data_IF_522850570349
#
_entry.id   IF_522850570349
#
_cell.length_a   1.000
_cell.length_b   1.000
_cell.length_c   1.000
_cell.angle_alpha   90.00
_cell.angle_beta   90.00
_cell.angle_gamma   90.00
#
_symmetry.space_group_name_H-M   'P 1'
#
loop_
_entity.id
_entity.type
_entity.pdbx_description
1 polymer ?
#
# COMPACT_ATOMS: atom_id res chain seq x y z
N UNK A 1 -51.53 30.80 -25.04
CA UNK A 1 -50.49 30.06 -24.79
C UNK A 1 -49.53 29.95 -23.44
N UNK A 2 -49.54 29.03 -22.53
CA UNK A 2 -48.88 29.45 -21.01
C UNK A 2 -47.45 29.22 -21.87
N UNK A 3 -46.31 29.95 -21.63
CA UNK A 3 -45.22 29.85 -21.71
C UNK A 3 -44.83 29.17 -20.43
N UNK A 4 -44.05 28.01 -21.37
CA UNK A 4 -43.99 26.76 -20.54
C UNK A 4 -42.11 27.22 -20.26
N UNK A 5 -41.58 27.92 -19.48
CA UNK A 5 -40.50 28.26 -18.76
C UNK A 5 -39.72 26.36 -18.91
N UNK A 6 -38.34 26.40 -19.17
CA UNK A 6 -37.84 25.38 -19.74
C UNK A 6 -37.66 24.98 -18.12
N UNK A 7 -37.66 24.19 -17.36
CA UNK A 7 -37.42 23.15 -16.34
C UNK A 7 -36.09 23.09 -16.22
N UNK A 8 -34.73 23.53 -15.85
CA UNK A 8 -33.42 23.84 -15.96
C UNK A 8 -33.36 22.49 -14.54
N UNK A 9 -33.10 21.21 -14.78
CA UNK A 9 -32.64 20.27 -14.22
C UNK A 9 -31.39 20.32 -13.44
N UNK A 10 -30.41 21.48 -12.51
CA UNK A 10 -29.66 21.28 -12.18
C UNK A 10 -29.16 20.23 -11.63
N UNK A 11 -28.68 18.90 -12.40
CA UNK A 11 -28.34 17.65 -11.80
C UNK A 11 -26.59 17.84 -11.63
N UNK A 12 -26.09 18.88 -10.54
CA UNK A 12 -24.61 19.00 -10.43
C UNK A 12 -24.52 20.06 -9.19
N UNK A 13 -23.67 18.21 -8.42
CA UNK A 13 -23.37 18.52 -7.06
C UNK A 13 -21.94 17.62 -6.41
N UNK A 14 -22.70 16.03 -7.22
CA UNK A 14 -22.28 14.96 -6.65
C UNK A 14 -21.05 14.12 -7.47
N UNK A 15 -20.57 15.07 -8.68
CA UNK A 15 -19.51 14.13 -9.14
C UNK A 15 -18.60 13.86 -9.21
N UNK A 16 -17.65 14.93 -7.63
CA UNK A 16 -16.83 14.85 -7.19
C UNK A 16 -16.69 13.85 -6.21
N UNK A 17 -18.46 13.82 -5.28
CA UNK A 17 -18.64 12.60 -4.16
C UNK A 17 -17.73 11.04 -4.21
N UNK A 18 -17.94 10.46 -5.50
CA UNK A 18 -16.94 9.23 -5.45
C UNK A 18 -15.69 9.22 -5.75
N UNK A 19 -14.68 10.54 -6.02
CA UNK A 19 -13.28 10.86 -6.07
C UNK A 19 -13.06 10.79 -4.85
N UNK A 20 -13.88 11.77 -3.54
CA UNK A 20 -13.67 11.89 -2.44
C UNK A 20 -13.87 10.82 -1.62
N UNK A 21 -14.51 9.62 -1.78
CA UNK A 21 -14.98 8.68 -0.87
C UNK A 21 -13.89 7.60 -1.38
N UNK A 22 -13.19 7.39 -2.27
CA UNK A 22 -12.54 6.47 -2.79
C UNK A 22 -10.81 7.32 -2.50
N UNK A 23 -10.71 8.76 -2.21
CA UNK A 23 -9.88 9.19 -1.74
C UNK A 23 -9.39 8.83 0.03
N UNK A 24 -10.49 8.96 0.60
CA UNK A 24 -10.89 8.58 1.96
C UNK A 24 -10.19 7.08 2.34
N UNK A 25 -10.91 5.68 1.55
CA UNK A 25 -10.99 4.24 1.00
C UNK A 25 -9.27 4.12 1.08
N UNK A 26 -8.39 4.81 0.29
CA UNK A 26 -7.19 4.90 -0.05
C UNK A 26 -5.92 5.18 1.24
N UNK A 27 -6.52 6.38 1.68
CA UNK A 27 -5.68 6.94 2.69
C UNK A 27 -5.46 6.00 4.29
N UNK A 28 -7.29 5.92 4.64
CA UNK A 28 -7.68 5.02 5.49
C UNK A 28 -6.88 3.54 5.40
N UNK A 29 -7.24 2.73 4.01
CA UNK A 29 -6.66 1.50 4.22
C UNK A 29 -5.21 1.73 4.16
N UNK A 30 -4.55 2.52 3.96
CA UNK A 30 -3.30 2.44 3.61
C UNK A 30 -2.43 3.46 4.88
N UNK A 31 -3.38 3.96 5.77
CA UNK A 31 -2.77 4.14 7.09
C UNK A 31 -3.07 2.65 8.19
N UNK A 32 -4.10 1.50 7.56
CA UNK A 32 -4.56 0.59 8.54
C UNK A 32 -3.11 -0.39 8.27
N UNK A 33 -3.08 -0.55 7.14
CA UNK A 33 -2.03 -1.51 6.32
C UNK A 33 -0.22 -0.78 6.69
N UNK A 34 -0.40 0.31 7.11
CA UNK A 34 1.15 0.61 7.60
C UNK A 34 1.21 0.79 9.31
N UNK A 35 -0.08 0.80 9.92
CA UNK A 35 0.01 0.94 11.84
C UNK A 35 0.05 -0.78 11.63
N UNK A 36 -0.44 -1.93 10.91
CA UNK A 36 -0.32 -3.19 11.28
C UNK A 36 1.12 -3.73 10.75
N UNK A 37 2.34 -2.60 10.28
CA UNK A 37 3.34 -3.36 10.13
C UNK A 37 3.47 -4.14 8.33
N UNK A 38 2.17 -4.34 7.75
CA UNK A 38 2.21 -5.31 6.66
C UNK A 38 2.39 -4.60 5.56
N UNK A 39 2.78 -3.15 5.47
CA UNK A 39 3.36 -2.57 4.54
C UNK A 39 4.61 -1.68 5.33
N UNK A 40 5.45 -2.34 6.14
CA UNK A 40 6.64 -2.15 7.13
C UNK A 40 7.59 -2.80 6.71
N UNK A 41 8.85 -2.22 7.22
CA UNK A 41 9.89 -3.22 6.73
C UNK A 41 10.07 -4.41 7.43
N UNK A 42 9.76 -5.69 6.67
CA UNK A 42 9.79 -6.79 7.17
C UNK A 42 11.15 -7.65 7.10
N UNK A 43 11.85 -7.64 9.13
CA UNK A 43 12.94 -7.99 9.05
C UNK A 43 12.79 -9.74 9.09
N UNK A 44 13.58 -9.79 7.45
CA UNK A 44 14.03 -10.89 7.36
C UNK A 44 15.42 -11.45 7.59
N UNK A 45 15.21 -12.29 8.89
CA UNK A 45 16.35 -12.46 9.64
C UNK A 45 17.02 -13.66 8.68
N UNK A 46 18.01 -13.47 8.56
CA UNK A 46 18.88 -14.57 6.55
C UNK A 46 19.78 -15.20 8.05
N UNK A 47 19.78 -16.54 8.74
CA UNK A 47 20.95 -17.18 9.22
C UNK A 47 21.71 -18.03 8.45
N UNK A 48 23.18 -17.23 8.28
CA UNK A 48 23.92 -17.79 7.20
C UNK A 48 24.96 -18.72 8.42
N UNK A 49 24.90 -20.41 7.87
CA UNK A 49 25.46 -21.11 8.30
C UNK A 49 26.71 -21.35 7.98
N UNK A 50 27.86 -20.75 8.47
CA UNK A 50 29.51 -21.30 7.33
C UNK A 50 29.57 -23.16 7.34
N UNK A 51 30.04 -23.40 6.89
CA UNK A 51 30.41 -25.05 6.97
C UNK A 51 31.85 -24.51 7.61
N UNK A 52 32.13 -25.60 8.61
CA UNK A 52 33.56 -25.96 9.39
C UNK A 52 34.44 -25.76 8.30
N UNK A 53 35.53 -25.34 8.62
CA UNK A 53 37.08 -25.38 7.89
C UNK A 53 38.17 -26.21 8.48
N UNK A 54 38.01 -27.17 7.95
CA UNK A 54 39.46 -28.16 8.00
C UNK A 54 40.77 -27.40 8.05
N UNK A 55 41.48 -27.22 8.82
CA UNK A 55 42.85 -26.95 8.34
C UNK A 55 43.35 -27.94 7.65
N UNK A 56 44.57 -27.30 6.38
CA UNK A 56 45.19 -28.41 5.85
C UNK A 56 46.56 -29.07 6.75
N UNK A 57 46.17 -30.53 6.52
CA UNK A 57 47.81 -31.35 7.31
C UNK A 57 48.76 -30.64 7.22
N UNK A 58 49.65 -30.60 8.17
CA UNK A 58 51.07 -30.13 8.56
C UNK A 58 51.51 -30.75 7.39
N UNK A 59 52.28 -30.03 6.27
CA UNK A 59 53.36 -30.69 5.74
C UNK A 59 54.59 -30.56 6.54
N UNK A 60 54.78 -32.10 6.75
CA UNK A 60 56.14 -32.06 8.08
C UNK A 60 57.14 -32.75 6.58
N UNK A 61 58.72 -31.24 6.83
CA UNK A 61 59.29 -31.99 5.85
C UNK A 61 60.33 -32.47 6.20
#
# INVERSE_FOLDING_TARGET
MSDREPTVIHTGGGGWAVAAILLIVVIAGGLLLFESGYLGNRDIGIDVTLPKIEPPAPVTR
#
